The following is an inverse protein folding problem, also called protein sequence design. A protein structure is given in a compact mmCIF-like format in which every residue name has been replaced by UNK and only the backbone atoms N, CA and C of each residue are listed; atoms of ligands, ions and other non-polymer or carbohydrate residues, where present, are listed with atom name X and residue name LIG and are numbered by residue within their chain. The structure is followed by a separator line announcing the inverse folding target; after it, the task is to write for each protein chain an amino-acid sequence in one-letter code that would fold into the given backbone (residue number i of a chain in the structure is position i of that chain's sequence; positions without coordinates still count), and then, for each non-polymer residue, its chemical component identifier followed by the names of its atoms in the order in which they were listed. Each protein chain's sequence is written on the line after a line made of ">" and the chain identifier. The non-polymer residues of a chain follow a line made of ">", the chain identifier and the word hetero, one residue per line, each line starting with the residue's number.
data_IF_645985440435
#
_entry.id   IF_645985440435
#
_cell.length_a   1.000
_cell.length_b   1.000
_cell.length_c   1.000
_cell.angle_alpha   90.00
_cell.angle_beta   90.00
_cell.angle_gamma   90.00
#
_symmetry.space_group_name_H-M   'P 1'
#
loop_
_entity.id
_entity.type
_entity.pdbx_description
1 polymer ?
#
# COMPACT_ATOMS: atom_id res chain seq x y z
N UNK A 1 -13.48 8.14 0.37
CA UNK A 1 -14.12 9.47 -0.68
C UNK A 1 -14.60 9.89 0.31
N UNK A 2 -14.75 11.64 0.49
CA UNK A 2 -14.97 12.18 1.47
C UNK A 2 -16.59 13.50 0.90
N UNK A 3 -17.57 13.16 1.23
CA UNK A 3 -18.32 14.50 1.18
C UNK A 3 -18.69 15.21 2.75
N UNK A 4 -17.58 16.21 2.38
CA UNK A 4 -17.00 17.47 3.80
C UNK A 4 -17.46 16.89 5.12
N UNK A 5 -18.22 15.80 5.32
CA UNK A 5 -18.82 15.15 6.64
C UNK A 5 -18.75 14.00 6.35
N UNK A 6 -19.34 12.80 5.13
CA UNK A 6 -19.59 11.77 5.32
C UNK A 6 -18.66 10.73 4.31
N UNK A 7 -18.08 9.70 4.89
CA UNK A 7 -17.57 8.67 3.64
C UNK A 7 -18.51 8.29 2.97
N UNK A 8 -18.48 8.37 1.72
CA UNK A 8 -19.20 7.98 0.60
C UNK A 8 -18.72 6.52 0.19
N UNK A 9 -17.40 6.21 -0.20
CA UNK A 9 -17.04 4.96 -0.67
C UNK A 9 -15.45 4.81 0.37
N UNK A 10 -15.28 3.56 0.24
CA UNK A 10 -13.96 3.38 0.87
C UNK A 10 -13.52 1.95 -0.29
N UNK A 11 -12.13 1.59 0.02
CA UNK A 11 -11.31 0.65 -0.85
C UNK A 11 -11.99 0.37 -2.38
N UNK A 12 -12.03 -0.56 -2.74
CA UNK A 12 -12.27 -1.17 -4.48
C UNK A 12 -13.66 0.65 -4.87
N UNK A 13 -14.15 0.42 -4.73
CA UNK A 13 -15.27 0.99 -4.64
C UNK A 13 -15.07 2.85 -4.84
N UNK A 14 -13.78 2.91 -3.58
CA UNK A 14 -13.37 4.58 -3.69
C UNK A 14 -12.42 4.38 -4.84
N UNK A 15 -11.75 3.76 -5.30
CA UNK A 15 -10.65 3.38 -6.31
C UNK A 15 -11.24 3.72 -7.85
N UNK A 16 -12.63 2.54 -7.72
CA UNK A 16 -13.09 3.31 -8.73
C UNK A 16 -13.81 4.25 -9.62
N UNK A 17 -13.74 5.14 -8.12
CA UNK A 17 -13.94 6.48 -8.78
C UNK A 17 -13.13 7.60 -9.05
N UNK A 18 -11.59 6.83 -8.87
CA UNK A 18 -10.53 8.18 -8.76
C UNK A 18 -10.39 8.19 -10.48
N UNK A 19 -9.95 9.60 -10.36
CA UNK A 19 -10.04 10.71 -11.64
C UNK A 19 -11.37 10.89 -12.26
N UNK A 20 -12.51 10.11 -11.76
CA UNK A 20 -14.10 10.41 -12.00
C UNK A 20 -14.76 10.84 -11.46
N UNK A 21 -14.43 10.88 -9.75
CA UNK A 21 -15.00 11.47 -9.06
C UNK A 21 -15.41 12.93 -9.38
N UNK A 22 -16.92 13.42 -9.13
CA UNK A 22 -17.34 14.81 -9.35
C UNK A 22 -16.82 15.72 -8.31
N UNK A 23 -17.08 17.00 -8.39
CA UNK A 23 -16.13 17.72 -7.86
C UNK A 23 -16.59 18.32 -6.17
N UNK A 24 -17.52 17.63 -5.70
CA UNK A 24 -18.02 17.75 -4.66
C UNK A 24 -17.51 15.82 -4.03
N UNK A 25 -16.95 15.46 -4.24
CA UNK A 25 -16.26 14.18 -3.81
C UNK A 25 -14.86 14.71 -3.98
N UNK A 26 -13.90 14.60 -2.99
CA UNK A 26 -12.34 13.92 -2.83
C UNK A 26 -12.34 12.85 -1.81
N UNK A 27 -11.45 11.80 -2.92
CA UNK A 27 -10.86 10.62 -3.05
C UNK A 27 -9.44 11.31 -2.66
N UNK A 28 -9.18 10.35 -1.19
CA UNK A 28 -8.19 10.79 -0.40
C UNK A 28 -6.94 9.22 -0.04
N UNK A 29 -5.52 9.70 -0.61
CA UNK A 29 -4.78 7.90 0.27
C UNK A 29 -4.56 8.50 1.30
N UNK A 30 -4.57 7.71 2.64
CA UNK A 30 -4.26 8.27 3.66
C UNK A 30 -2.85 7.40 4.33
N UNK A 31 -2.18 6.98 3.36
CA UNK A 31 -1.50 6.77 2.95
C UNK A 31 -0.17 7.08 1.72
N UNK A 32 1.08 7.34 2.40
CA UNK A 32 1.66 7.95 1.25
C UNK A 32 3.31 7.77 1.45
N UNK A 33 4.15 7.11 0.79
CA UNK A 33 5.41 6.96 0.64
C UNK A 33 5.98 6.16 2.23
N UNK A 34 5.00 5.23 2.21
CA UNK A 34 4.88 4.40 3.12
C UNK A 34 4.39 4.29 4.48
N UNK A 35 4.31 6.02 4.65
CA UNK A 35 3.87 6.24 5.73
C UNK A 35 2.14 6.74 6.37
N UNK A 36 2.02 7.31 7.34
CA UNK A 36 0.34 7.88 7.28
C UNK A 36 0.56 9.41 7.22
N UNK A 37 -0.22 9.55 5.81
CA UNK A 37 -0.29 10.60 5.59
C UNK A 37 -1.91 11.87 6.22
N UNK A 38 -2.56 11.05 6.74
CA UNK A 38 -3.92 11.25 7.45
C UNK A 38 -4.34 11.02 8.09
N UNK A 39 -4.11 10.57 9.43
CA UNK A 39 -4.25 9.98 10.42
C UNK A 39 -5.72 10.06 10.38
N UNK A 40 -6.74 10.54 10.42
CA UNK A 40 -7.98 10.66 10.66
C UNK A 40 -8.68 10.03 9.84
N UNK A 41 -8.43 10.40 8.24
CA UNK A 41 -9.15 8.92 7.13
C UNK A 41 -8.43 7.42 7.36
N UNK A 42 -7.32 7.70 7.82
CA UNK A 42 -6.61 6.09 7.97
C UNK A 42 -7.36 5.51 9.40
N UNK A 43 -7.60 5.91 10.31
CA UNK A 43 -8.62 5.69 12.06
C UNK A 43 -9.53 5.62 10.63
N UNK A 44 -10.65 6.33 10.27
CA UNK A 44 -11.74 5.55 9.73
C UNK A 44 -11.72 4.62 8.85
N UNK A 45 -10.61 4.42 7.55
CA UNK A 45 -10.58 3.57 7.27
C UNK A 45 -10.26 2.14 7.54
N UNK A 46 -9.43 2.20 8.20
CA UNK A 46 -9.15 0.87 9.35
C UNK A 46 -10.33 0.50 10.31
N UNK A 47 -10.99 1.09 10.83
CA UNK A 47 -12.25 0.95 11.61
C UNK A 47 -13.55 0.23 10.44
N UNK A 48 -13.95 1.13 9.16
CA UNK A 48 -14.60 0.53 8.20
C UNK A 48 -14.41 -1.20 7.63
N UNK A 49 -13.15 -1.59 7.42
CA UNK A 49 -12.40 -2.84 6.97
C UNK A 49 -12.54 -3.44 7.70
N UNK A 50 -12.26 -3.44 9.24
CA UNK A 50 -12.41 -4.16 10.35
C UNK A 50 -13.99 -4.44 10.72
N UNK A 51 -15.21 -3.55 10.45
CA UNK A 51 -16.23 -3.77 10.94
C UNK A 51 -16.96 -4.86 9.95
N UNK A 52 -16.16 -4.35 8.67
CA UNK A 52 -16.80 -4.96 7.80
C UNK A 52 -16.36 -6.65 7.82
N UNK A 53 -15.15 -6.97 8.08
CA UNK A 53 -15.16 -8.29 8.02
C UNK A 53 -14.99 -9.04 9.44
N UNK A 54 -15.89 -7.94 10.63
CA UNK A 54 -16.32 -8.64 11.41
C UNK A 54 -18.40 -8.45 11.44
N UNK A 55 -18.65 -8.20 10.29
CA UNK A 55 -19.99 -8.02 9.55
C UNK A 55 -20.37 -7.05 10.52
N UNK A 56 -19.81 -6.06 11.14
CA UNK A 56 -20.66 -5.16 12.06
C UNK A 56 -20.29 -5.59 13.38
N UNK A 57 -19.73 -6.67 13.69
CA UNK A 57 -19.79 -6.82 15.29
C UNK A 57 -18.17 -7.19 16.20
N UNK A 58 -17.68 -5.99 15.83
CA UNK A 58 -16.40 -6.26 16.37
C UNK A 58 -15.99 -6.35 17.49
N UNK A 59 -15.21 -7.50 17.81
CA UNK A 59 -14.53 -8.38 19.30
C UNK A 59 -13.11 -7.94 19.40
N UNK A 60 -12.94 -7.99 20.64
CA UNK A 60 -11.47 -7.20 21.00
C UNK A 60 -10.78 -9.07 20.54
N UNK A 61 -9.53 -7.91 20.16
CA UNK A 61 -8.24 -8.84 19.12
C UNK A 61 -7.15 -8.21 19.46
N UNK A 62 -6.31 -8.86 19.21
CA UNK A 62 -4.86 -8.65 19.11
C UNK A 62 -4.53 -8.65 17.67
N UNK A 63 -3.53 -6.59 17.57
CA UNK A 63 -3.17 -6.24 15.90
C UNK A 63 -1.76 -6.42 16.23
N UNK A 64 -1.44 -7.13 14.80
CA UNK A 64 0.14 -6.92 14.72
C UNK A 64 0.12 -5.97 13.38
N UNK A 65 0.79 -5.08 13.36
CA UNK A 65 1.03 -4.15 12.41
C UNK A 65 2.10 -4.54 11.90
N UNK A 66 2.60 -4.68 10.23
CA UNK A 66 3.77 -4.53 9.51
C UNK A 66 3.88 -3.01 9.21
N UNK A 67 4.69 -2.51 9.37
CA UNK A 67 5.38 -1.02 9.01
C UNK A 67 6.82 -1.58 8.45
N UNK A 68 7.13 -0.43 7.45
CA UNK A 68 8.39 0.04 6.95
C UNK A 68 9.36 -0.38 7.75
N UNK A 69 10.72 -0.55 7.43
CA UNK A 69 11.71 -0.90 8.11
C UNK A 69 12.33 0.33 8.62
N UNK A 70 12.80 0.88 7.66
CA UNK A 70 13.60 2.37 7.39
C UNK A 70 12.33 3.54 6.98
N UNK A 71 11.79 3.64 8.88
CA UNK A 71 11.26 5.10 9.02
C UNK A 71 11.20 5.23 10.82
N UNK A 72 10.93 6.33 10.99
CA UNK A 72 11.07 7.18 12.26
C UNK A 72 10.56 6.45 13.14
N UNK A 73 10.59 6.60 14.70
CA UNK A 73 10.33 5.91 15.55
C UNK A 73 8.72 6.99 15.82
N UNK A 74 8.85 7.92 15.23
CA UNK A 74 7.57 8.81 15.06
C UNK A 74 6.61 8.22 14.26
N UNK A 75 7.27 7.78 13.27
CA UNK A 75 6.29 7.56 12.36
C UNK A 75 5.76 5.92 12.54
N UNK A 76 6.40 5.25 13.32
CA UNK A 76 6.31 4.24 13.71
C UNK A 76 5.25 3.98 14.81
N UNK A 77 5.18 4.77 15.73
CA UNK A 77 4.28 5.46 16.61
C UNK A 77 3.05 5.94 16.55
N UNK A 78 3.14 6.19 15.33
CA UNK A 78 1.70 6.74 14.83
C UNK A 78 0.92 5.47 14.10
N UNK A 79 1.46 4.98 13.55
CA UNK A 79 1.01 3.30 13.51
C UNK A 79 0.49 2.73 14.30
N UNK A 80 0.97 2.82 15.87
CA UNK A 80 0.38 2.10 17.16
C UNK A 80 -0.55 2.80 17.37
N UNK A 81 -0.69 4.38 17.63
CA UNK A 81 -1.63 5.22 17.68
C UNK A 81 -2.65 5.35 16.81
N UNK A 82 -2.50 4.72 15.67
CA UNK A 82 -4.15 4.31 14.54
C UNK A 82 -4.99 3.64 14.85
N UNK A 83 -4.48 2.41 15.46
CA UNK A 83 -5.00 1.22 15.86
C UNK A 83 -5.31 1.50 17.30
N UNK A 84 -4.81 1.86 18.29
CA UNK A 84 -5.66 2.26 19.87
C UNK A 84 -6.67 3.44 19.21
N UNK A 85 -6.97 4.10 18.32
CA UNK A 85 -7.58 5.43 18.01
C UNK A 85 -8.33 4.96 17.07
N UNK A 86 -8.44 4.12 16.48
CA UNK A 86 -9.75 3.59 15.17
C UNK A 86 -10.68 3.00 15.87
N UNK A 87 -10.75 3.07 17.04
CA UNK A 87 -11.93 2.01 17.58
C UNK A 87 -12.38 0.76 17.49
N UNK A 88 -11.04 0.03 17.50
CA UNK A 88 -11.22 -1.44 16.68
C UNK A 88 -11.38 -2.21 17.65
N UNK A 89 -11.69 -2.32 19.42
CA UNK A 89 -11.42 -2.72 20.60
C UNK A 89 -10.25 -3.86 20.24
N UNK A 90 -8.83 -3.16 20.40
CA UNK A 90 -7.82 -3.75 20.11
C UNK A 90 -7.47 -4.02 21.61
N UNK A 91 -7.28 -5.46 22.26
CA UNK A 91 -6.51 -5.88 23.55
C UNK A 91 -5.03 -5.94 23.54
N UNK A 92 -4.24 -6.52 22.35
CA UNK A 92 -2.95 -5.75 22.59
C UNK A 92 -2.54 -5.44 20.96
N UNK A 93 -1.92 -4.33 20.92
CA UNK A 93 -1.27 -3.67 19.38
C UNK A 93 0.51 -3.97 19.61
N UNK A 94 0.92 -4.65 18.19
CA UNK A 94 2.24 -4.67 18.33
C UNK A 94 2.20 -4.51 16.73
N UNK A 95 3.69 -3.36 16.66
CA UNK A 95 3.97 -3.29 15.77
C UNK A 95 5.42 -3.63 15.23
N UNK A 96 5.43 -4.54 13.98
CA UNK A 96 6.70 -5.44 13.53
C UNK A 96 7.24 -4.71 12.77
N UNK A 97 8.39 -5.17 11.80
CA UNK A 97 9.14 -4.71 10.99
C UNK A 97 8.80 -5.31 9.62
N UNK A 98 8.07 -4.63 8.54
CA UNK A 98 8.02 -5.42 7.14
C UNK A 98 8.61 -6.44 6.96
N UNK A 99 9.58 -6.57 6.63
CA UNK A 99 10.34 -6.96 6.30
C UNK A 99 10.68 -8.34 6.83
N UNK A 100 10.43 -8.59 8.48
CA UNK A 100 10.66 -9.77 8.87
C UNK A 100 9.55 -10.20 8.42
N UNK A 101 8.14 -9.60 8.59
CA UNK A 101 6.88 -10.58 8.50
C UNK A 101 7.02 -10.80 6.83
N UNK A 102 7.12 -10.47 5.93
CA UNK A 102 7.56 -10.79 4.59
C UNK A 102 8.27 -12.49 4.16
N UNK A 103 9.57 -12.08 5.11
CA UNK A 103 10.74 -13.33 5.29
C UNK A 103 9.75 -14.05 5.53
N UNK A 104 8.99 -14.19 7.06
CA UNK A 104 8.07 -15.35 7.52
C UNK A 104 7.05 -15.74 6.75
N UNK A 105 6.42 -14.74 5.99
CA UNK A 105 5.28 -15.08 4.74
C UNK A 105 6.06 -16.09 3.23
N UNK A 106 6.97 -15.91 3.83
CA UNK A 106 7.46 -16.68 2.51
C UNK A 106 8.25 -17.94 2.67
N UNK A 107 7.58 -18.15 4.14
CA UNK A 107 8.68 -19.54 4.87
C UNK A 107 9.99 -19.36 5.02
N UNK A 108 10.44 -18.17 4.86
CA UNK A 108 12.09 -18.28 5.18
C UNK A 108 12.62 -18.37 6.23
N UNK A 109 13.76 -19.24 6.32
CA UNK A 109 14.27 -19.05 7.78
C UNK A 109 15.03 -18.04 8.52
N UNK A 110 13.90 -16.98 8.80
CA UNK A 110 14.91 -15.57 9.27
C UNK A 110 15.89 -16.11 10.27
N UNK A 111 15.74 -17.29 11.04
CA UNK A 111 16.78 -16.93 11.89
C UNK A 111 18.59 -17.72 11.39
N UNK A 112 18.45 -18.68 9.78
CA UNK A 112 19.23 -18.86 9.58
C UNK A 112 20.65 -17.78 9.35
N UNK A 113 21.73 -18.54 9.56
CA UNK A 113 22.84 -17.50 9.47
C UNK A 113 23.06 -17.33 7.91
N UNK A 114 22.78 -17.73 6.57
CA UNK A 114 22.31 -17.53 5.86
C UNK A 114 21.83 -15.89 5.20
N UNK A 115 22.30 -14.94 4.94
CA UNK A 115 21.70 -13.56 4.66
C UNK A 115 21.07 -13.70 3.28
N UNK A 116 19.39 -13.47 3.47
CA UNK A 116 18.84 -13.75 2.69
C UNK A 116 17.85 -12.13 2.12
N UNK A 117 18.36 -11.81 1.11
CA UNK A 117 17.96 -10.50 0.23
C UNK A 117 16.00 -10.78 0.06
N UNK A 118 15.62 -9.95 0.44
CA UNK A 118 14.32 -9.42 0.52
C UNK A 118 13.71 -8.56 -0.48
N UNK A 119 12.85 -8.59 -1.13
CA UNK A 119 12.25 -7.47 -2.45
C UNK A 119 10.93 -7.10 -2.32
N UNK A 120 10.68 -6.14 -1.74
CA UNK A 120 8.57 -5.91 -1.49
C UNK A 120 8.89 -4.82 -2.44
N UNK A 121 8.16 -4.90 -3.68
CA UNK A 121 7.79 -4.05 -4.32
C UNK A 121 6.42 -4.07 -4.56
N UNK A 122 5.77 -3.03 -3.51
CA UNK A 122 4.42 -2.41 -3.26
C UNK A 122 3.64 -1.45 -3.79
N UNK A 123 3.01 -0.89 -4.17
CA UNK A 123 2.10 0.34 -4.71
C UNK A 123 2.79 1.80 -5.03
N UNK A 124 3.00 1.93 -3.65
CA UNK A 124 4.02 3.67 -3.22
C UNK A 124 5.36 3.49 -3.02
N UNK A 125 6.01 2.23 -2.44
CA UNK A 125 7.02 2.06 -2.27
C UNK A 125 7.71 0.85 -2.44
N UNK A 126 9.58 0.75 -2.62
CA UNK A 126 10.17 -0.76 -2.84
C UNK A 126 10.69 -0.59 -1.56
N UNK A 127 10.74 -1.90 -0.73
CA UNK A 127 12.01 -2.03 0.51
C UNK A 127 12.31 -3.27 -0.01
N UNK A 128 13.95 -2.97 0.38
CA UNK A 128 14.60 -3.94 -0.22
C UNK A 128 16.18 -4.27 1.29
N UNK A 129 15.37 -5.50 1.91
CA UNK A 129 15.99 -5.76 3.19
C UNK A 129 17.16 -7.36 3.04
N UNK A 130 18.23 -7.24 3.81
CA UNK A 130 19.04 -8.07 4.32
C UNK A 130 18.32 -9.13 5.81
N UNK A 131 18.11 -10.03 5.75
CA UNK A 131 17.58 -10.92 7.24
C UNK A 131 18.51 -11.81 7.04
N UNK A 132 19.41 -11.84 8.26
CA UNK A 132 20.06 -12.95 8.94
C UNK A 132 19.82 -13.33 10.60
N UNK A 133 19.82 -14.07 11.12
CA UNK A 133 20.13 -14.42 12.72
C UNK A 133 19.02 -14.10 12.91
N UNK A 134 17.72 -13.92 12.40
CA UNK A 134 16.47 -13.47 13.24
C UNK A 134 16.40 -12.21 13.24
N UNK A 135 17.28 -10.98 12.63
CA UNK A 135 17.08 -9.77 12.26
C UNK A 135 17.40 -9.08 11.21
N UNK A 136 17.14 -8.36 11.28
CA UNK A 136 17.28 -7.46 10.07
C UNK A 136 18.79 -6.59 9.74
N UNK A 137 19.89 -6.95 8.90
CA UNK A 137 21.19 -6.54 8.57
C UNK A 137 21.41 -5.48 8.24
N UNK A 138 20.51 -4.80 7.01
CA UNK A 138 20.09 -3.79 6.51
C UNK A 138 18.60 -3.74 5.91
N UNK A 139 18.38 -2.73 5.72
CA UNK A 139 17.27 -2.16 5.15
C UNK A 139 16.90 -1.11 4.48
N UNK A 140 16.40 -0.73 3.48
CA UNK A 140 16.02 0.71 2.88
C UNK A 140 15.11 0.61 1.86
N UNK A 141 13.76 1.99 2.21
CA UNK A 141 13.15 1.80 1.86
C UNK A 141 13.00 2.69 0.40
N UNK A 142 12.74 2.63 -1.07
CA UNK A 142 12.89 3.45 -1.95
C UNK A 142 11.21 3.72 -2.21
N UNK A 143 11.28 5.31 -2.22
CA UNK A 143 10.44 5.74 -2.83
C UNK A 143 9.50 5.73 -4.32
N UNK A 144 9.46 4.63 -4.65
CA UNK A 144 9.33 3.90 -5.98
C UNK A 144 8.32 2.58 -5.81
N UNK A 145 7.84 2.82 -6.33
CA UNK A 145 6.47 1.28 -6.66
C UNK A 145 5.85 1.55 -8.03
N UNK A 146 4.72 0.34 -7.54
CA UNK A 146 3.59 0.31 -8.55
C UNK A 146 3.26 2.26 -9.46
N UNK A 147 2.77 2.66 -8.61
CA UNK A 147 1.88 4.34 -8.82
C UNK A 147 3.35 5.18 -9.77
N UNK A 148 4.34 4.99 -9.59
CA UNK A 148 5.30 5.20 -10.29
C UNK A 148 5.85 4.27 -11.48
N UNK A 149 5.60 3.13 -11.80
CA UNK A 149 5.27 2.03 -13.09
C UNK A 149 4.12 2.85 -13.70
N UNK A 150 3.33 3.00 -13.37
CA UNK A 150 1.65 3.33 -13.69
C UNK A 150 2.20 4.99 -14.78
N UNK A 151 2.80 5.74 -13.69
CA UNK A 151 3.17 7.28 -14.22
C UNK A 151 4.57 7.04 -15.46
N UNK A 152 4.95 6.01 -15.56
CA UNK A 152 6.25 5.91 -16.71
C UNK A 152 5.06 5.55 -17.79
N UNK A 153 4.54 4.63 -17.44
CA UNK A 153 3.72 4.20 -18.81
C UNK A 153 2.71 5.29 -19.67
N UNK A 154 1.89 5.92 -18.57
CA UNK A 154 1.34 7.09 -19.20
C UNK A 154 2.29 8.19 -19.95
N UNK A 155 3.71 8.65 -19.24
CA UNK A 155 4.09 9.20 -19.98
C UNK A 155 4.57 8.62 -21.38
N UNK A 156 5.31 7.61 -21.49
CA UNK A 156 5.29 6.86 -22.33
C UNK A 156 4.21 6.67 -23.95
N UNK A 157 3.04 6.38 -23.15
CA UNK A 157 1.94 6.43 -24.02
C UNK A 157 1.44 8.03 -24.46
N UNK A 158 1.98 8.81 -23.76
CA UNK A 158 1.88 10.54 -24.03
C UNK A 158 2.61 10.79 -25.18
N UNK A 159 4.24 10.15 -24.95
CA UNK A 159 5.02 10.60 -25.68
C UNK A 159 4.72 9.87 -27.33
N UNK A 160 4.86 8.91 -27.38
CA UNK A 160 4.86 8.12 -28.57
C UNK A 160 3.74 8.15 -29.08
N UNK A 161 2.46 8.35 -28.57
CA UNK A 161 1.09 8.16 -29.35
C UNK A 161 0.44 9.77 -29.39
N UNK A 162 0.91 10.46 -28.20
CA UNK A 162 0.22 12.08 -28.28
C UNK A 162 -1.70 11.83 -27.55
N UNK A 163 -1.12 10.41 -27.09
CA UNK A 163 -2.77 10.67 -26.13
C UNK A 163 -2.76 10.15 -24.50
N UNK A 164 -3.56 10.99 -23.78
CA UNK A 164 -3.85 10.67 -22.48
C UNK A 164 -4.46 9.60 -21.89
N UNK A 165 -3.98 8.95 -21.24
CA UNK A 165 -4.21 7.77 -20.25
C UNK A 165 -4.30 7.82 -18.89
N UNK A 166 -5.72 7.97 -18.00
CA UNK A 166 -5.68 7.67 -16.62
C UNK A 166 -4.77 7.12 -15.98
N UNK A 167 -4.24 7.23 -14.78
CA UNK A 167 -3.64 6.51 -14.23
C UNK A 167 -4.13 4.66 -13.91
N UNK A 168 -5.16 4.29 -13.75
CA UNK A 168 -6.15 3.11 -13.65
C UNK A 168 -5.79 2.64 -15.30
N UNK A 169 -6.09 3.40 -16.42
CA UNK A 169 -5.70 2.29 -17.73
C UNK A 169 -3.88 1.92 -17.99
N UNK A 170 -3.45 2.65 -17.67
CA UNK A 170 -1.53 2.71 -17.27
C UNK A 170 -1.36 1.60 -16.10
N UNK A 171 -1.95 1.56 -15.10
CA UNK A 171 -1.91 0.27 -14.47
C UNK A 171 -2.58 -1.01 -14.92
N UNK A 172 -3.99 -0.97 -15.86
CA UNK A 172 -4.19 -2.04 -16.57
C UNK A 172 -3.01 -2.82 -17.51
N UNK A 173 -2.64 -1.41 -18.33
CA UNK A 173 -1.73 -1.92 -19.55
C UNK A 173 -0.64 -2.24 -18.65
N UNK A 174 0.12 -2.07 -17.46
CA UNK A 174 1.23 -2.30 -17.00
C UNK A 174 1.15 -4.02 -16.56
N UNK A 175 0.18 -4.18 -15.93
CA UNK A 175 -0.78 -5.65 -15.62
C UNK A 175 -0.42 -6.48 -17.01
N UNK A 176 -1.22 -6.63 -17.43
CA UNK A 176 -2.02 -7.11 -18.62
C UNK A 176 -0.86 -7.56 -19.89
N UNK A 177 0.01 -6.34 -19.87
CA UNK A 177 0.61 -7.19 -21.11
C UNK A 177 2.63 -6.32 -20.74
N UNK A 178 2.59 -6.45 -19.42
CA UNK A 178 3.93 -5.66 -18.70
C UNK A 178 4.89 -7.24 -18.93
N UNK A 179 6.04 -7.34 -19.95
CA UNK A 179 6.97 -8.20 -19.60
C UNK A 179 8.23 -8.24 -19.44
N UNK A 180 9.15 -8.47 -18.78
CA UNK A 180 10.50 -8.16 -18.53
C UNK A 180 11.58 -8.81 -19.64
N UNK A 181 11.01 -9.87 -19.77
CA UNK A 181 11.24 -11.43 -20.97
C UNK A 181 11.61 -11.00 -22.10
N UNK A 182 9.93 -10.93 -22.85
CA UNK A 182 9.45 -11.36 -23.70
C UNK A 182 8.84 -9.75 -24.23
N UNK A 183 8.92 -9.43 -25.90
CA UNK A 183 8.17 -8.25 -26.48
C UNK A 183 6.71 -8.95 -25.90
N UNK A 184 6.01 -7.83 -25.03
CA UNK A 184 5.01 -7.93 -25.18
C UNK A 184 3.60 -7.85 -25.70
N UNK A 185 2.30 -8.72 -25.44
CA UNK A 185 1.48 -8.22 -26.73
C UNK A 185 0.81 -6.96 -26.52
N UNK A 186 0.20 -6.86 -27.66
CA UNK A 186 -0.10 -5.13 -27.45
C UNK A 186 -1.72 -5.06 -26.72
N UNK A 187 -2.11 -3.54 -26.87
CA UNK A 187 -3.13 -3.54 -26.05
C UNK A 187 -3.77 -2.72 -26.92
N UNK A 188 -5.26 -2.22 -26.73
CA UNK A 188 -5.77 -0.87 -27.75
C UNK A 188 -6.28 -0.70 -26.54
N UNK A 189 -6.13 0.68 -26.24
CA UNK A 189 -6.45 1.90 -25.16
C UNK A 189 -7.34 3.07 -25.66
N UNK A 190 -8.23 3.62 -25.24
CA UNK A 190 -8.74 4.42 -25.44
C UNK A 190 -8.24 6.15 -24.77
N UNK A 191 -8.45 7.19 -24.92
CA UNK A 191 -7.99 8.12 -24.07
C UNK A 191 -9.30 9.36 -24.40
#
# INVERSE_FOLDING_TARGET
>A
IENKKNIFAYGNSAYEMYEKAPANIQISHPLSNGVIADINNMERLIHLFISDMSKGNIRPADFYIAVPTDITEVEKRAFYDLIKDANVKARKIMVVEKAIADGLGMDIDVKNSQGVLVVDIGYDTTEVSILSLGGIVLSRLIKTGGLKFDEAVRQTVRREFNLLIGQKTAATIRQSIGDLEKEGKGAVVYG
#
